data_IF_463246868112
#
_entry.id   IF_463246868112
#
_cell.length_a   1.000
_cell.length_b   1.000
_cell.length_c   1.000
_cell.angle_alpha   90.00
_cell.angle_beta   90.00
_cell.angle_gamma   90.00
#
_symmetry.space_group_name_H-M   'P 1'
#
loop_
_entity.id
_entity.type
_entity.pdbx_description
1 polymer ?
#
# COMPACT_ATOMS: atom_id res chain seq x y z
N UNK A 1 -15.04 -17.88 -9.49
CA UNK A 1 -14.17 -16.59 -9.71
C UNK A 1 -14.84 -15.86 -10.77
N UNK A 2 -16.04 -15.43 -10.38
CA UNK A 2 -16.22 -14.55 -12.28
C UNK A 2 -16.16 -12.87 -11.50
N UNK A 3 -15.50 -12.66 -10.46
CA UNK A 3 -15.13 -11.29 -9.92
C UNK A 3 -13.45 -11.29 -9.44
N UNK A 4 -12.98 -11.80 -9.48
CA UNK A 4 -10.93 -11.99 -9.39
C UNK A 4 -10.29 -12.38 -9.95
N UNK A 5 -9.96 -11.54 -10.32
CA UNK A 5 -8.43 -12.20 -11.38
C UNK A 5 -7.17 -12.88 -10.26
N UNK A 6 -6.58 -13.75 -10.75
CA UNK A 6 -5.80 -14.23 -10.13
C UNK A 6 -4.03 -14.69 -11.14
N UNK A 7 -2.92 -14.24 -10.26
CA UNK A 7 -1.77 -14.59 -11.43
C UNK A 7 -1.19 -15.68 -11.01
N UNK A 8 -0.46 -16.13 -11.87
CA UNK A 8 0.63 -17.64 -11.94
C UNK A 8 0.84 -18.40 -10.87
N UNK A 9 1.31 -17.00 -9.60
CA UNK A 9 2.32 -17.57 -8.58
C UNK A 9 1.18 -17.43 -6.91
N UNK A 10 -0.15 -16.53 -7.50
CA UNK A 10 -1.02 -16.71 -6.29
C UNK A 10 -2.26 -17.12 -6.61
N UNK A 11 -2.42 -18.52 -6.54
CA UNK A 11 -3.79 -19.22 -6.97
C UNK A 11 -4.59 -19.50 -5.50
N UNK A 12 -5.62 -20.05 -5.93
CA UNK A 12 -6.77 -20.69 -4.79
C UNK A 12 -6.28 -21.03 -3.39
N UNK A 13 -5.21 -21.86 -3.76
CA UNK A 13 -4.37 -22.35 -2.34
C UNK A 13 -3.97 -21.39 -1.70
N UNK A 14 -2.92 -20.64 -1.85
CA UNK A 14 -2.48 -19.38 -1.30
C UNK A 14 -3.67 -18.41 -0.98
N UNK A 15 -4.65 -18.51 -1.49
CA UNK A 15 -5.26 -17.20 -1.10
C UNK A 15 -6.34 -17.75 0.38
N UNK A 16 -6.49 -19.71 0.52
CA UNK A 16 -7.16 -19.87 1.28
C UNK A 16 -5.97 -19.66 2.56
N UNK A 17 -4.93 -20.32 2.63
CA UNK A 17 -3.53 -20.27 3.07
C UNK A 17 -4.01 -18.70 4.13
N UNK A 18 -3.66 -17.37 3.22
CA UNK A 18 -3.65 -16.22 3.15
C UNK A 18 -4.97 -15.75 4.39
N UNK A 19 -6.62 -16.13 3.99
CA UNK A 19 -7.28 -15.87 4.24
C UNK A 19 -7.72 -16.48 5.84
N UNK A 20 -6.60 -17.61 5.94
CA UNK A 20 -6.75 -18.17 7.69
C UNK A 20 -6.13 -17.54 7.99
N UNK A 21 -4.80 -17.02 7.75
CA UNK A 21 -4.04 -16.56 9.14
C UNK A 21 -4.47 -15.26 9.05
N UNK A 22 -5.14 -14.61 8.28
CA UNK A 22 -6.01 -13.36 8.50
C UNK A 22 -7.03 -13.63 9.30
N UNK A 23 -7.67 -14.75 9.99
CA UNK A 23 -8.49 -14.96 10.39
C UNK A 23 -9.26 -13.90 11.47
N UNK A 24 -8.17 -13.65 12.46
CA UNK A 24 -8.22 -13.17 13.62
C UNK A 24 -8.40 -11.27 12.92
N UNK A 25 -7.78 -10.66 12.29
CA UNK A 25 -7.76 -9.81 11.23
C UNK A 25 -9.46 -9.02 11.30
N UNK A 26 -9.65 -7.71 11.92
CA UNK A 26 -11.18 -6.92 12.05
C UNK A 26 -10.73 -6.17 10.97
N UNK A 27 -11.85 -5.26 11.10
CA UNK A 27 -11.90 -3.93 10.34
C UNK A 27 -11.80 -2.89 10.82
N UNK A 28 -11.34 -2.84 12.13
CA UNK A 28 -10.74 -2.00 13.01
C UNK A 28 -8.93 -1.95 13.22
N UNK A 29 -8.75 -3.08 12.97
CA UNK A 29 -6.99 -3.30 12.69
C UNK A 29 -6.34 -3.00 11.13
N UNK A 30 -7.33 -2.83 10.28
CA UNK A 30 -6.57 -2.39 8.59
C UNK A 30 -6.72 -0.45 8.91
N UNK A 31 -5.47 0.29 9.02
CA UNK A 31 -5.38 1.21 9.21
C UNK A 31 -4.33 1.72 7.31
N UNK A 32 -5.63 2.57 6.77
CA UNK A 32 -5.18 2.94 5.31
C UNK A 32 -4.49 4.25 5.58
N UNK A 33 -3.57 4.40 4.83
CA UNK A 33 -2.74 6.15 3.74
C UNK A 33 -2.36 6.06 2.61
N UNK A 34 -2.42 7.19 2.35
CA UNK A 34 -2.04 7.19 0.75
C UNK A 34 -0.43 7.21 0.80
N UNK A 35 0.28 6.99 -0.21
CA UNK A 35 1.38 7.16 -0.40
C UNK A 35 1.96 8.59 -0.69
N UNK A 36 3.19 8.66 0.23
CA UNK A 36 3.30 10.13 0.10
C UNK A 36 3.98 10.80 -0.80
N UNK A 37 3.51 12.22 -1.08
CA UNK A 37 3.45 12.67 -2.38
C UNK A 37 3.65 14.62 -2.13
N UNK A 38 4.69 14.83 -3.49
CA UNK A 38 4.88 16.45 -3.38
C UNK A 38 3.78 16.72 -4.30
N UNK A 39 2.67 16.55 -4.29
CA UNK A 39 1.95 16.82 -5.23
C UNK A 39 1.67 16.14 -6.45
N UNK A 40 0.52 17.17 -7.78
CA UNK A 40 0.15 16.76 -8.78
C UNK A 40 1.21 17.80 -9.93
N UNK A 41 1.89 17.30 -10.86
CA UNK A 41 2.40 18.49 -12.07
C UNK A 41 1.98 17.93 -13.44
N UNK A 42 2.62 18.10 -14.11
CA UNK A 42 3.14 17.95 -15.71
C UNK A 42 4.33 17.47 -16.33
N UNK A 43 3.62 16.06 -16.76
CA UNK A 43 5.44 15.98 -17.75
C UNK A 43 5.25 17.00 -18.98
N UNK A 44 6.62 16.90 -19.44
CA UNK A 44 6.89 17.76 -20.93
C UNK A 44 6.08 17.12 -21.83
N UNK A 45 5.41 16.21 -22.01
CA UNK A 45 4.17 16.02 -22.85
C UNK A 45 2.97 16.35 -23.11
N UNK A 46 2.55 16.86 -21.59
CA UNK A 46 1.31 17.30 -21.19
C UNK A 46 0.68 16.55 -20.14
N UNK A 47 1.14 14.99 -19.68
CA UNK A 47 0.57 13.75 -18.87
C UNK A 47 0.63 14.61 -17.68
N UNK A 48 -0.78 14.39 -16.99
CA UNK A 48 -0.90 14.91 -15.82
C UNK A 48 0.15 13.57 -14.63
N UNK A 49 0.83 14.16 -13.42
CA UNK A 49 1.39 12.96 -13.24
C UNK A 49 1.28 13.82 -11.65
N UNK A 50 1.60 12.46 -10.54
CA UNK A 50 1.50 12.76 -9.07
C UNK A 50 2.92 12.33 -8.89
N UNK A 51 3.65 13.58 -7.89
CA UNK A 51 4.81 13.29 -7.84
C UNK A 51 5.41 12.73 -6.26
N UNK A 52 6.09 11.16 -6.37
CA UNK A 52 6.02 10.51 -4.89
C UNK A 52 7.12 11.63 -4.47
N UNK A 53 7.24 11.69 -3.02
CA UNK A 53 7.71 12.20 -2.12
C UNK A 53 8.92 11.09 -1.39
N UNK A 54 10.05 11.10 -2.35
CA UNK A 54 11.44 10.15 -2.10
C UNK A 54 11.52 10.03 -0.72
N UNK A 55 11.81 11.11 -0.38
CA UNK A 55 12.34 11.40 1.22
C UNK A 55 11.43 10.60 2.30
N UNK A 56 10.07 11.07 2.17
CA UNK A 56 9.16 10.25 3.27
C UNK A 56 8.93 9.07 2.96
N UNK A 57 8.79 8.43 1.67
CA UNK A 57 8.95 7.04 1.36
C UNK A 57 9.87 6.46 1.70
N UNK A 58 11.20 7.18 1.63
CA UNK A 58 12.25 6.21 2.68
C UNK A 58 11.87 5.76 4.12
N UNK A 59 11.30 6.81 4.75
CA UNK A 59 10.62 6.32 6.13
C UNK A 59 9.43 5.49 5.87
N UNK A 60 8.46 5.89 5.22
CA UNK A 60 7.50 4.35 4.66
C UNK A 60 8.74 3.19 4.66
N UNK A 61 9.35 3.13 4.19
CA UNK A 61 9.92 1.67 3.98
C UNK A 61 10.69 1.19 4.83
N UNK A 62 11.41 2.23 5.75
CA UNK A 62 12.50 1.32 6.71
C UNK A 62 10.86 1.04 7.86
N UNK A 63 9.94 1.75 8.40
CA UNK A 63 9.08 1.59 9.07
C UNK A 63 8.33 0.07 8.98
N UNK A 64 8.36 -0.03 7.61
CA UNK A 64 7.68 -1.33 6.79
C UNK A 64 8.76 -2.05 7.21
N UNK A 65 10.18 -2.42 6.75
CA UNK A 65 11.13 -3.56 7.23
C UNK A 65 11.50 -3.54 8.82
N UNK A 66 10.94 -2.74 9.69
CA UNK A 66 11.31 -3.04 10.66
C UNK A 66 9.57 -3.25 11.61
N UNK A 67 8.55 -3.53 11.13
CA UNK A 67 7.14 -3.49 10.99
C UNK A 67 6.99 -2.69 12.37
N UNK A 68 7.09 -1.10 11.80
CA UNK A 68 6.58 0.29 12.61
C UNK A 68 5.77 0.73 12.36
N UNK A 69 5.35 0.30 10.92
CA UNK A 69 4.38 0.98 10.20
C UNK A 69 3.03 1.79 11.18
N UNK A 70 2.32 0.81 12.01
CA UNK A 70 1.66 1.04 12.58
C UNK A 70 1.73 2.67 13.67
N UNK A 71 2.80 3.12 13.38
CA UNK A 71 3.55 4.65 14.40
C UNK A 71 3.49 5.57 13.34
N UNK A 72 3.69 4.89 11.77
CA UNK A 72 3.34 5.83 10.53
C UNK A 72 2.51 6.85 10.97
N UNK A 73 2.79 8.32 11.04
CA UNK A 73 1.61 9.11 11.11
C UNK A 73 2.12 10.09 9.38
N UNK A 74 1.35 9.88 8.29
CA UNK A 74 1.50 10.28 7.25
C UNK A 74 1.36 12.00 7.39
N UNK A 75 1.66 13.02 6.69
CA UNK A 75 1.58 14.70 6.34
C UNK A 75 0.08 14.61 6.07
N UNK A 76 -0.60 15.46 6.88
CA UNK A 76 -2.00 16.38 6.80
C UNK A 76 -1.90 16.86 5.18
N UNK A 77 -2.87 16.71 4.52
CA UNK A 77 -3.41 17.20 3.49
C UNK A 77 -3.50 19.02 3.38
#
# INVERSE_FOLDING_TARGET
>A
TPYVALDGDFGIGQMLGLGTSMSSVRAGDISSFTLPTTGTGREAGGQSVVYVDWDELEEVRERFKTDDLADYQPDPY
#
